data_IF_056797036745
#
_entry.id   IF_056797036745
#
_cell.length_a   1.000
_cell.length_b   1.000
_cell.length_c   1.000
_cell.angle_alpha   90.00
_cell.angle_beta   90.00
_cell.angle_gamma   90.00
#
_symmetry.space_group_name_H-M   'P 1'
#
loop_
_entity.id
_entity.type
_entity.pdbx_description
1 polymer ?
#
# COMPACT_ATOMS: atom_id res chain seq x y z
N UNK A 1 46.12 -36.71 5.68
CA UNK A 1 45.45 -35.60 5.98
C UNK A 1 44.25 -36.25 6.82
N UNK A 2 44.09 -36.67 8.12
CA UNK A 2 45.00 -36.22 9.02
C UNK A 2 44.75 -35.39 9.68
N UNK A 3 44.18 -35.32 11.23
CA UNK A 3 44.17 -34.81 12.55
C UNK A 3 42.88 -33.56 12.37
N UNK A 4 41.77 -34.37 12.86
CA UNK A 4 41.38 -33.38 14.36
C UNK A 4 42.33 -33.10 14.72
N UNK A 5 41.98 -31.99 15.58
CA UNK A 5 42.81 -31.53 16.87
C UNK A 5 42.03 -30.16 17.14
N UNK A 6 42.02 -30.83 18.60
CA UNK A 6 41.38 -30.19 19.65
C UNK A 6 42.38 -29.55 20.94
N UNK A 7 42.11 -28.20 21.49
CA UNK A 7 42.09 -27.82 22.33
C UNK A 7 43.25 -26.35 22.54
N UNK A 8 42.38 -25.45 23.49
CA UNK A 8 43.12 -24.77 24.25
C UNK A 8 42.55 -23.61 24.44
N UNK A 9 41.12 -22.83 24.90
CA UNK A 9 41.21 -22.73 26.27
C UNK A 9 41.78 -21.31 27.08
N UNK A 10 41.56 -20.84 27.54
CA UNK A 10 41.74 -19.47 28.78
C UNK A 10 42.16 -18.10 28.48
N UNK A 11 40.99 -16.95 29.01
CA UNK A 11 41.41 -16.24 29.06
C UNK A 11 40.04 -14.87 29.51
N UNK A 12 39.81 -15.37 31.12
CA UNK A 12 39.13 -14.50 31.46
C UNK A 12 39.44 -12.93 31.43
N UNK A 13 38.39 -11.69 31.11
CA UNK A 13 38.01 -11.13 31.64
C UNK A 13 37.07 -10.19 31.87
N UNK A 14 36.58 -9.52 33.14
CA UNK A 14 35.05 -9.33 33.94
C UNK A 14 35.01 -7.37 33.61
N UNK A 15 34.29 -6.92 32.50
CA UNK A 15 33.64 -5.60 32.61
C UNK A 15 32.24 -5.37 32.74
N UNK A 16 31.95 -5.07 33.74
CA UNK A 16 30.49 -4.85 34.06
C UNK A 16 30.30 -3.39 33.57
N UNK A 17 28.90 -3.48 33.04
CA UNK A 17 28.50 -2.01 32.40
C UNK A 17 27.13 -1.90 31.57
N UNK A 18 25.94 -2.32 32.80
CA UNK A 18 24.81 -1.56 32.51
C UNK A 18 24.38 -0.22 31.84
N UNK A 19 24.68 -0.35 30.97
CA UNK A 19 24.10 0.90 30.32
C UNK A 19 22.43 0.47 29.34
N UNK A 20 21.43 0.73 30.52
CA UNK A 20 20.49 1.55 30.05
C UNK A 20 20.43 2.63 28.85
N UNK A 21 20.08 1.91 27.87
CA UNK A 21 19.40 2.77 26.62
C UNK A 21 18.22 3.02 26.50
N UNK A 22 18.04 3.97 27.35
CA UNK A 22 16.60 4.80 27.34
C UNK A 22 16.35 5.02 25.80
N UNK A 23 15.32 3.88 25.34
CA UNK A 23 15.15 3.92 23.67
C UNK A 23 14.05 5.57 23.73
N UNK A 24 15.16 6.40 23.34
CA UNK A 24 14.88 7.73 22.53
C UNK A 24 13.91 6.68 21.36
N UNK A 25 12.42 6.96 21.61
CA UNK A 25 11.60 6.83 20.73
C UNK A 25 11.63 7.96 20.04
N UNK A 26 12.47 8.18 19.02
CA UNK A 26 12.31 9.16 18.40
C UNK A 26 10.72 9.13 17.63
N UNK A 27 9.54 9.81 17.37
CA UNK A 27 8.82 9.71 17.30
C UNK A 27 8.72 10.60 15.46
N UNK A 28 10.02 10.72 14.75
CA UNK A 28 10.64 11.67 13.60
C UNK A 28 11.15 10.28 12.86
N UNK A 29 9.79 9.17 12.66
CA UNK A 29 10.60 8.27 11.54
C UNK A 29 9.04 8.04 10.39
N UNK A 30 8.22 9.25 10.35
CA UNK A 30 6.80 8.72 9.69
C UNK A 30 6.62 10.23 8.67
N UNK A 31 7.26 10.95 8.33
CA UNK A 31 7.92 11.88 8.08
C UNK A 31 8.09 11.33 6.60
N UNK A 32 8.25 10.27 6.09
CA UNK A 32 8.32 10.16 5.13
C UNK A 32 8.33 11.08 3.44
N UNK A 33 9.71 11.48 3.36
CA UNK A 33 9.40 12.80 1.81
C UNK A 33 7.69 12.58 1.56
N UNK A 34 6.90 13.54 2.05
CA UNK A 34 5.85 13.85 0.87
C UNK A 34 6.65 13.71 -0.62
N UNK A 35 6.61 13.39 -0.90
CA UNK A 35 6.23 13.49 -2.78
C UNK A 35 5.39 14.36 -2.87
N UNK A 36 5.01 15.72 -3.49
CA UNK A 36 3.81 16.20 -3.52
C UNK A 36 2.74 15.14 -4.77
N UNK A 37 2.18 14.99 -4.15
CA UNK A 37 0.91 13.66 -4.86
C UNK A 37 0.55 14.66 -5.78
N UNK A 38 0.99 14.88 -6.71
CA UNK A 38 -0.18 15.83 -7.69
C UNK A 38 -0.70 15.36 -8.57
N UNK A 39 -1.46 13.77 -8.89
CA UNK A 39 -2.25 13.54 -9.49
C UNK A 39 -2.92 12.45 -8.63
N UNK A 40 -4.29 11.48 -8.81
CA UNK A 40 -4.60 10.45 -8.48
C UNK A 40 -5.28 9.78 -9.68
N UNK A 41 -5.13 8.43 -9.74
CA UNK A 41 -5.65 7.48 -10.73
C UNK A 41 -6.89 7.38 -10.00
N UNK A 42 -8.57 7.80 -10.52
CA UNK A 42 -9.96 7.35 -10.20
C UNK A 42 -10.29 6.41 -11.23
N UNK A 43 -10.73 5.14 -10.52
CA UNK A 43 -11.20 3.89 -10.91
C UNK A 43 -12.54 3.90 -10.55
N UNK A 44 -13.53 3.62 -12.06
CA UNK A 44 -14.59 3.56 -11.58
C UNK A 44 -15.00 2.03 -12.23
N UNK A 45 -15.31 1.21 -11.41
CA UNK A 45 -15.55 -0.16 -11.27
C UNK A 45 -17.16 -0.11 -12.18
N UNK A 46 -17.66 -0.28 -12.83
CA UNK A 46 -19.28 -1.62 -13.01
C UNK A 46 -19.35 -3.09 -12.50
N UNK A 47 -19.75 -3.15 -11.49
CA UNK A 47 -19.89 -4.60 -11.21
C UNK A 47 -21.11 -5.24 -11.04
N UNK A 48 -21.35 -6.06 -10.49
CA UNK A 48 -22.27 -7.25 -10.46
C UNK A 48 -22.47 -6.94 -8.91
N UNK A 49 -24.11 -6.46 -8.80
CA UNK A 49 -24.30 -6.49 -7.62
C UNK A 49 -24.89 -7.42 -6.68
N UNK A 50 -24.67 -8.87 -7.64
CA UNK A 50 -24.79 -9.93 -7.00
C UNK A 50 -23.28 -10.27 -6.52
N UNK A 51 -21.86 -9.95 -6.83
CA UNK A 51 -20.55 -10.09 -6.56
C UNK A 51 -20.01 -9.12 -5.58
N UNK A 52 -20.54 -8.25 -5.26
CA UNK A 52 -19.95 -7.70 -4.25
C UNK A 52 -18.61 -7.98 -3.32
N UNK A 53 -19.18 -9.34 -2.82
CA UNK A 53 -18.26 -10.09 -1.70
C UNK A 53 -16.99 -10.60 -2.64
N UNK A 54 -17.10 -10.71 -4.20
CA UNK A 54 -16.14 -11.22 -4.75
C UNK A 54 -15.33 -9.84 -5.04
N UNK A 55 -15.49 -8.70 -5.36
CA UNK A 55 -14.99 -7.70 -5.86
C UNK A 55 -14.31 -6.71 -3.78
N UNK A 56 -14.87 -7.25 -3.07
CA UNK A 56 -14.34 -6.73 -1.61
C UNK A 56 -13.49 -7.23 -1.78
N UNK A 57 -13.08 -9.15 -2.36
CA UNK A 57 -11.95 -9.97 -1.62
C UNK A 57 -11.07 -9.25 -2.81
N UNK A 58 -11.35 -8.50 -3.75
CA UNK A 58 -10.20 -8.13 -5.59
C UNK A 58 -10.05 -7.14 -4.48
N UNK A 59 -10.37 -5.77 -4.34
CA UNK A 59 -9.96 -4.43 -3.51
C UNK A 59 -9.22 -4.98 -1.90
N UNK A 60 -9.19 -6.06 -1.53
CA UNK A 60 -8.78 -6.23 0.27
C UNK A 60 -7.35 -7.02 -0.93
N UNK A 61 -7.46 -7.31 -1.36
CA UNK A 61 -5.79 -8.17 -2.14
C UNK A 61 -5.34 -6.64 -2.68
N UNK A 62 -5.92 -5.94 -3.05
CA UNK A 62 -4.76 -4.32 -3.89
C UNK A 62 -4.33 -3.81 -2.50
N UNK A 63 -4.88 -3.88 -1.12
CA UNK A 63 -4.29 -3.35 -0.17
C UNK A 63 -3.07 -3.61 0.06
N UNK A 64 -2.46 -4.85 -0.10
CA UNK A 64 -1.47 -5.00 0.24
C UNK A 64 -0.35 -4.87 -1.06
N UNK A 65 -0.92 -5.33 -2.28
CA UNK A 65 0.05 -5.51 -3.46
C UNK A 65 0.06 -3.68 -4.07
N UNK A 66 -1.15 -3.18 -3.76
CA UNK A 66 -0.35 -1.33 -4.18
C UNK A 66 0.41 -0.53 -4.07
N UNK A 67 0.62 -0.57 -2.41
CA UNK A 67 1.18 -0.12 -1.36
C UNK A 67 2.98 -0.60 -2.14
N UNK A 68 3.35 -1.76 -2.15
CA UNK A 68 4.59 -2.38 -2.55
C UNK A 68 4.93 -2.08 -3.99
N UNK A 69 4.12 -2.13 -4.94
CA UNK A 69 4.46 -1.21 -5.79
C UNK A 69 4.35 -0.13 -6.57
N UNK A 70 4.66 1.05 -5.23
CA UNK A 70 4.55 2.05 -5.54
C UNK A 70 3.42 3.15 -5.75
N UNK A 71 2.14 2.48 -5.42
CA UNK A 71 1.44 3.12 -5.78
C UNK A 71 0.78 3.80 -4.24
N UNK A 72 0.41 4.99 -4.44
CA UNK A 72 -0.11 5.21 -2.61
C UNK A 72 -1.80 5.39 -2.58
N UNK A 73 -2.03 4.26 -2.34
CA UNK A 73 -3.34 3.31 -2.08
C UNK A 73 -3.90 4.53 -1.19
N UNK A 74 -4.95 5.52 -1.87
CA UNK A 74 -6.12 6.25 -0.87
C UNK A 74 -7.35 4.85 -0.44
N UNK A 75 -7.80 4.16 -1.22
CA UNK A 75 -8.83 3.45 -1.08
C UNK A 75 -9.66 2.14 -2.42
N UNK A 76 -10.37 1.63 -1.43
CA UNK A 76 -11.16 0.93 -2.84
C UNK A 76 -12.61 1.70 -1.59
N UNK A 77 -13.39 1.59 -2.70
CA UNK A 77 -14.77 2.15 -1.86
C UNK A 77 -15.84 0.83 -2.81
N UNK A 78 -16.77 0.51 -2.15
CA UNK A 78 -18.10 -0.57 -2.66
C UNK A 78 -19.28 0.27 -2.37
N UNK A 79 -20.44 -0.24 -3.43
CA UNK A 79 -21.81 0.55 -2.96
C UNK A 79 -22.24 0.49 -0.98
N UNK A 80 -22.75 1.16 -0.81
CA UNK A 80 -23.49 1.32 0.81
C UNK A 80 -24.68 1.40 0.63
N UNK A 81 -25.37 2.51 -0.23
CA UNK A 81 -26.46 3.08 -0.69
C UNK A 81 -26.53 4.01 -1.63
N UNK A 82 -28.04 3.58 -2.27
CA UNK A 82 -28.38 4.11 -3.73
C UNK A 82 -27.78 3.20 -4.79
N UNK A 83 -26.69 3.54 -5.28
CA UNK A 83 -26.19 3.62 -6.68
C UNK A 83 -25.62 1.59 -6.36
N UNK A 84 -26.15 0.87 -6.23
CA UNK A 84 -25.71 -0.62 -6.18
C UNK A 84 -24.58 -1.22 -6.34
N UNK A 85 -24.48 -0.90 -7.80
CA UNK A 85 -23.51 -1.65 -9.03
C UNK A 85 -22.43 -0.60 -9.53
N UNK A 86 -21.57 0.02 -8.87
CA UNK A 86 -20.60 0.97 -8.95
C UNK A 86 -19.50 1.17 -7.64
N UNK A 87 -18.97 0.64 -8.02
CA UNK A 87 -17.26 0.62 -6.69
C UNK A 87 -16.05 1.96 -7.86
N UNK A 88 -15.39 1.89 -6.69
CA UNK A 88 -14.04 3.04 -7.16
C UNK A 88 -12.98 2.55 -6.06
N UNK A 89 -11.66 2.70 -6.91
CA UNK A 89 -10.55 2.48 -6.60
C UNK A 89 -9.80 3.81 -6.85
N UNK A 90 -9.04 4.06 -6.11
CA UNK A 90 -7.91 5.89 -5.65
C UNK A 90 -6.76 5.09 -5.33
N UNK A 91 -6.30 5.65 -6.52
CA UNK A 91 -4.56 6.24 -6.36
C UNK A 91 -3.60 6.62 -6.81
N UNK A 92 -2.97 7.52 -5.58
CA UNK A 92 -2.43 8.55 -5.73
C UNK A 92 -1.21 8.77 -6.05
N UNK A 93 -0.39 9.16 -7.44
CA UNK A 93 0.95 9.57 -7.72
C UNK A 93 1.59 10.80 -7.03
N UNK A 94 2.87 10.51 -7.48
CA UNK A 94 3.82 11.99 -7.86
C UNK A 94 3.43 12.78 -8.92
N UNK A 95 3.35 11.81 -10.18
CA UNK A 95 3.32 12.26 -11.21
C UNK A 95 2.61 10.92 -12.37
N UNK A 96 2.58 11.07 -13.69
CA UNK A 96 2.10 10.12 -14.99
C UNK A 96 3.34 9.14 -15.11
N UNK A 97 4.63 9.80 -14.76
CA UNK A 97 5.65 8.71 -14.88
C UNK A 97 5.71 7.86 -13.62
N UNK A 98 5.73 8.32 -12.92
CA UNK A 98 5.21 7.53 -11.67
C UNK A 98 4.57 6.21 -11.73
N UNK A 99 3.30 6.68 -12.20
CA UNK A 99 1.93 5.86 -12.69
C UNK A 99 2.51 4.83 -13.39
N UNK A 100 3.18 5.02 -14.22
CA UNK A 100 3.91 3.85 -15.44
C UNK A 100 4.85 3.11 -15.33
N UNK A 101 5.47 3.68 -13.97
CA UNK A 101 6.61 2.94 -13.41
C UNK A 101 6.12 1.65 -12.43
N UNK A 102 5.06 2.27 -11.95
CA UNK A 102 3.81 1.32 -10.75
C UNK A 102 3.34 0.58 -11.92
N UNK A 103 2.63 0.79 -12.57
CA UNK A 103 1.84 -0.53 -13.33
C UNK A 103 3.19 -1.53 -14.21
N UNK A 104 4.13 -0.78 -14.58
CA UNK A 104 5.68 -2.05 -14.62
C UNK A 104 5.26 -3.08 -13.87
N UNK A 105 5.50 -2.23 -12.52
CA UNK A 105 5.67 -3.74 -11.53
C UNK A 105 4.55 -4.24 -11.36
N UNK A 106 3.32 -3.67 -10.79
CA UNK A 106 1.98 -4.69 -11.47
C UNK A 106 1.78 -5.50 -12.62
N UNK A 107 2.34 -4.91 -13.41
CA UNK A 107 2.01 -6.24 -14.18
C UNK A 107 3.46 -7.77 -14.32
N UNK A 108 4.43 -7.12 -13.58
CA UNK A 108 5.08 -8.49 -13.09
C UNK A 108 5.02 -9.09 -11.65
N UNK A 109 4.48 -8.37 -11.06
CA UNK A 109 4.04 -9.24 -9.61
C UNK A 109 3.09 -10.10 -9.65
N UNK A 110 3.27 -11.15 -8.90
CA UNK A 110 2.72 -12.09 -9.07
C UNK A 110 1.26 -12.09 -8.20
N UNK A 111 0.99 -11.37 -7.43
CA UNK A 111 0.11 -11.62 -6.49
C UNK A 111 -0.96 -10.65 -7.39
N UNK A 112 -0.92 -9.13 -7.84
CA UNK A 112 -1.11 -8.85 -8.99
C UNK A 112 -2.00 -9.47 -10.21
N UNK A 113 -1.17 -10.26 -10.49
CA UNK A 113 -1.82 -10.98 -11.70
C UNK A 113 -3.07 -12.36 -11.12
N UNK A 114 -2.64 -13.02 -10.24
CA UNK A 114 -3.57 -13.58 -9.54
C UNK A 114 -4.83 -13.05 -9.18
N UNK A 115 -5.05 -11.98 -8.77
CA UNK A 115 -5.94 -10.92 -8.19
C UNK A 115 -6.46 -10.74 -9.92
N UNK A 116 -6.14 -10.61 -10.43
CA UNK A 116 -6.73 -9.86 -12.46
C UNK A 116 -7.53 -11.44 -12.68
N UNK A 117 -6.80 -12.44 -12.73
CA UNK A 117 -7.18 -13.57 -12.91
C UNK A 117 -8.06 -13.75 -12.27
N UNK A 118 -8.52 -14.17 -10.94
CA UNK A 118 -9.56 -14.11 -10.37
C UNK A 118 -10.81 -12.90 -10.32
N UNK A 119 -10.77 -11.91 -10.77
CA UNK A 119 -11.87 -10.76 -11.36
C UNK A 119 -12.17 -10.83 -12.53
N UNK A 120 -11.20 -11.89 -13.97
CA UNK A 120 -11.66 -12.40 -14.61
C UNK A 120 -12.12 -13.38 -14.76
N UNK A 121 -12.30 -14.74 -14.08
CA UNK A 121 -13.00 -15.91 -13.78
C UNK A 121 -14.03 -15.85 -13.43
N UNK A 122 -14.58 -15.13 -12.76
CA UNK A 122 -15.72 -14.56 -11.68
C UNK A 122 -16.73 -13.52 -12.59
N UNK A 123 -16.22 -12.84 -13.35
CA UNK A 123 -16.56 -11.78 -14.01
C UNK A 123 -17.21 -10.59 -12.84
N UNK A 124 -16.25 -10.08 -11.86
CA UNK A 124 -16.53 -8.63 -11.13
C UNK A 124 -16.67 -8.08 -12.18
N UNK A 125 -16.32 -7.56 -12.57
CA UNK A 125 -15.90 -5.85 -13.35
C UNK A 125 -16.64 -6.43 -14.42
N UNK A 126 -17.50 -5.64 -14.74
CA UNK A 126 -18.49 -5.60 -16.02
C UNK A 126 -17.47 -4.13 -17.20
N UNK A 127 -17.17 -3.41 -15.88
CA UNK A 127 -16.44 -1.95 -17.35
C UNK A 127 -15.78 -1.47 -16.11
N UNK A 128 -14.63 -0.87 -16.74
CA UNK A 128 -13.54 -0.06 -16.04
C UNK A 128 -13.25 0.99 -16.87
N UNK A 129 -13.09 2.09 -16.14
CA UNK A 129 -13.01 3.56 -16.39
C UNK A 129 -11.78 4.33 -15.52
N UNK A 130 -10.98 4.86 -16.16
CA UNK A 130 -9.75 5.64 -15.57
C UNK A 130 -9.58 6.90 -15.77
N UNK A 131 -9.57 7.96 -15.04
CA UNK A 131 -9.15 8.94 -14.71
C UNK A 131 -8.16 9.84 -14.29
N UNK A 132 -7.33 10.90 -14.56
CA UNK A 132 -6.19 11.10 -13.63
C UNK A 132 -6.87 12.66 -13.65
N UNK A 133 -6.97 13.00 -12.68
CA UNK A 133 -7.05 13.83 -11.53
C UNK A 133 -6.03 14.82 -11.26
N UNK A 134 -5.94 16.17 -10.97
CA UNK A 134 -5.03 17.36 -10.23
C UNK A 134 -5.48 17.21 -8.68
N UNK A 135 -4.62 16.94 -7.76
CA UNK A 135 -4.26 17.11 -6.23
C UNK A 135 -4.75 18.23 -5.82
N UNK A 136 -5.64 18.82 -5.34
CA UNK A 136 -5.70 19.84 -4.56
C UNK A 136 -5.27 19.84 -3.28
N UNK A 137 -4.22 20.40 -3.21
CA UNK A 137 -3.20 20.19 -1.97
C UNK A 137 -3.66 19.85 -0.82
N UNK A 138 -4.86 21.39 -0.80
CA UNK A 138 -5.67 21.85 0.78
C UNK A 138 -6.63 20.99 1.25
N UNK A 139 -6.68 19.69 0.33
CA UNK A 139 -8.27 18.65 0.68
C UNK A 139 -6.93 17.37 0.57
N UNK A 140 -6.61 16.86 0.30
CA UNK A 140 -5.76 15.49 0.30
C UNK A 140 -5.33 14.81 1.48
N UNK A 141 -6.14 13.58 1.96
CA UNK A 141 -4.85 13.14 3.21
C UNK A 141 -5.30 13.74 4.70
N UNK A 142 -5.94 14.91 4.70
CA UNK A 142 -6.26 15.81 6.17
C UNK A 142 -7.44 14.57 7.11
N UNK A 143 -6.95 15.42 8.47
CA UNK A 143 -7.44 14.37 9.25
C UNK A 143 -8.84 14.45 9.75
N UNK A 144 -9.85 13.51 9.97
CA UNK A 144 -11.24 14.00 10.12
C UNK A 144 -11.62 15.11 11.28
N UNK A 145 -10.51 15.36 11.92
CA UNK A 145 -9.97 16.56 12.94
C UNK A 145 -9.33 17.25 12.83
N UNK A 146 -9.54 18.84 12.70
CA UNK A 146 -8.97 20.15 12.57
C UNK A 146 -8.39 20.12 14.14
N UNK A 147 -7.06 20.31 14.25
CA UNK A 147 -6.69 20.37 16.00
C UNK A 147 -6.81 21.73 16.01
N UNK A 148 -7.38 22.34 17.07
CA UNK A 148 -7.98 23.56 17.60
C UNK A 148 -6.69 24.25 18.13
N UNK A 149 -6.50 25.41 17.88
CA UNK A 149 -5.25 26.42 18.65
C UNK A 149 -5.30 25.98 19.34
N UNK A 150 -4.26 26.03 19.78
CA UNK A 150 -3.40 25.75 21.06
C UNK A 150 -3.62 27.04 22.26
#
# INVERSE_FOLDING_TARGET
>A
MDHIDRRRAIGAMVATGAALSVGCHSPALTAARRGLLTITCVIRYEIDPFQRDGFKQYAENWGRIIPRCGGHLVGYFLPHEGTNHVAWGLIAFDSLASYEAYRARLKSDPEARDNFAMAQSKRLILREERNFVEVVEGTFGLPSTLRGPA
#
